data_IF_364931944096
#
_entry.id   IF_364931944096
#
_cell.length_a   1.000
_cell.length_b   1.000
_cell.length_c   1.000
_cell.angle_alpha   90.00
_cell.angle_beta   90.00
_cell.angle_gamma   90.00
#
_symmetry.space_group_name_H-M   'P 1'
#
loop_
_entity.id
_entity.type
_entity.pdbx_description
1 polymer ?
#
# COMPACT_ATOMS: atom_id res chain seq x y z
N UNK A 1 38.35 -22.45 28.72
CA UNK A 1 36.81 -22.52 29.64
C UNK A 1 36.41 -21.03 28.96
N UNK A 2 35.13 -20.99 28.28
CA UNK A 2 34.54 -20.17 28.06
C UNK A 2 34.27 -19.06 29.12
N UNK A 3 35.11 -17.89 28.95
CA UNK A 3 34.90 -16.54 29.65
C UNK A 3 33.17 -16.07 29.26
N UNK A 4 32.25 -16.18 29.80
CA UNK A 4 31.18 -16.34 29.43
C UNK A 4 31.26 -14.28 30.12
N UNK A 5 30.14 -13.91 28.49
CA UNK A 5 29.96 -12.09 28.51
C UNK A 5 29.86 -11.68 29.76
N UNK A 6 28.92 -12.55 30.35
CA UNK A 6 28.90 -10.99 31.82
C UNK A 6 30.04 -11.24 33.04
N UNK A 7 31.06 -11.75 32.43
CA UNK A 7 32.28 -12.07 33.93
C UNK A 7 33.06 -10.50 33.06
N UNK A 8 32.82 -10.21 31.48
CA UNK A 8 34.05 -9.13 31.03
C UNK A 8 33.45 -7.71 31.89
N UNK A 9 35.04 -7.02 32.07
CA UNK A 9 34.56 -5.66 32.71
C UNK A 9 33.08 -4.68 32.20
N UNK A 10 32.49 -3.84 33.16
CA UNK A 10 31.89 -3.36 32.26
C UNK A 10 31.92 -2.31 31.24
N UNK A 11 33.34 -1.81 31.28
CA UNK A 11 33.64 -0.59 29.81
C UNK A 11 33.66 -1.43 29.10
N UNK A 12 33.62 -2.77 29.17
CA UNK A 12 34.29 -3.80 27.54
C UNK A 12 32.45 -3.69 27.24
N UNK A 13 31.73 -4.74 28.36
CA UNK A 13 30.36 -4.52 27.55
C UNK A 13 29.83 -3.52 27.14
N UNK A 14 30.12 -2.41 27.73
CA UNK A 14 29.28 -1.30 27.37
C UNK A 14 29.25 -1.02 25.83
N UNK A 15 31.18 -1.18 25.62
CA UNK A 15 31.47 -0.66 24.50
C UNK A 15 30.99 -1.69 23.71
N UNK A 16 31.29 -3.66 23.67
CA UNK A 16 29.68 -4.08 23.01
C UNK A 16 28.79 -3.73 22.47
N UNK A 17 27.85 -3.05 23.62
CA UNK A 17 26.46 -2.66 23.34
C UNK A 17 26.90 -1.76 22.76
N UNK A 18 27.20 -0.78 22.51
CA UNK A 18 27.68 0.45 21.60
C UNK A 18 27.66 -0.07 20.16
N UNK A 19 28.20 -0.70 20.11
CA UNK A 19 28.84 -1.84 18.58
C UNK A 19 27.26 -2.10 18.18
N UNK A 20 26.78 -3.19 19.16
CA UNK A 20 25.78 -3.81 18.08
C UNK A 20 24.44 -2.69 18.48
N UNK A 21 24.52 -1.90 18.64
CA UNK A 21 23.54 -0.85 18.77
C UNK A 21 23.77 -0.34 17.22
N UNK A 22 24.67 0.16 17.10
CA UNK A 22 25.54 1.06 16.02
C UNK A 22 25.37 0.24 14.82
N UNK A 23 25.79 -1.33 14.83
CA UNK A 23 25.09 -2.54 14.02
C UNK A 23 23.87 -2.42 13.43
N UNK A 24 23.08 -2.52 14.49
CA UNK A 24 21.71 -2.50 14.47
C UNK A 24 21.04 -1.49 13.65
N UNK A 25 21.16 -0.07 14.28
CA UNK A 25 20.59 1.07 13.40
C UNK A 25 21.48 1.01 11.96
N UNK A 26 22.31 0.40 11.54
CA UNK A 26 22.80 0.30 10.24
C UNK A 26 21.80 -0.87 9.48
N UNK A 27 21.89 -1.61 9.99
CA UNK A 27 21.34 -2.93 9.39
C UNK A 27 19.74 -2.10 8.71
N UNK A 28 19.41 -1.62 10.19
CA UNK A 28 17.94 -1.72 9.82
C UNK A 28 17.30 -0.33 8.80
N UNK A 29 18.76 0.52 8.57
CA UNK A 29 18.54 1.65 7.31
C UNK A 29 18.63 0.75 6.10
N UNK A 30 19.33 0.14 5.79
CA UNK A 30 19.45 -0.90 4.64
C UNK A 30 18.21 -1.44 4.35
N UNK A 31 17.70 -2.46 5.82
CA UNK A 31 17.17 -3.69 5.45
C UNK A 31 15.45 -3.12 5.09
N UNK A 32 14.95 -1.63 5.45
CA UNK A 32 13.95 -0.94 5.39
C UNK A 32 13.84 0.14 4.58
N UNK A 33 15.40 1.05 4.53
CA UNK A 33 15.37 2.20 3.45
C UNK A 33 15.80 1.99 2.05
N UNK A 34 16.22 0.36 1.76
CA UNK A 34 16.42 0.73 0.64
C UNK A 34 15.44 -0.67 0.15
N UNK A 35 14.34 -1.11 0.63
CA UNK A 35 12.97 -1.88 0.19
C UNK A 35 11.97 -1.03 -0.79
N UNK A 36 11.25 -1.72 -1.48
CA UNK A 36 10.04 -1.30 -1.69
C UNK A 36 9.21 -2.47 -1.06
N UNK A 37 7.82 -2.04 -0.22
CA UNK A 37 7.22 -2.13 0.84
C UNK A 37 5.86 -2.61 0.38
N UNK A 38 5.36 -3.98 -0.03
CA UNK A 38 4.36 -3.99 -0.94
C UNK A 38 3.07 -4.24 0.20
N UNK A 39 2.19 -3.57 0.33
CA UNK A 39 1.24 -3.27 1.35
C UNK A 39 -0.42 -3.59 0.57
N UNK A 40 -0.22 -4.26 -0.87
CA UNK A 40 -1.21 -4.22 -1.69
C UNK A 40 -2.28 -5.20 -0.94
N UNK A 41 -3.66 -5.04 -1.15
CA UNK A 41 -4.49 -5.57 -0.60
C UNK A 41 -4.83 -6.56 -2.15
N UNK A 42 -3.87 -7.47 -2.49
CA UNK A 42 -4.97 -8.07 -3.66
C UNK A 42 -5.76 -9.03 -2.70
N UNK A 43 -7.06 -8.42 -3.09
CA UNK A 43 -8.08 -9.65 -2.77
C UNK A 43 -8.10 -9.63 -1.02
N UNK A 44 -7.36 -9.18 -0.22
CA UNK A 44 -7.26 -10.03 1.35
C UNK A 44 -7.85 -8.84 2.74
N UNK A 45 -7.64 -9.42 3.83
CA UNK A 45 -8.58 -8.42 4.66
C UNK A 45 -8.11 -6.70 4.60
N UNK A 46 -8.60 -6.09 5.04
CA UNK A 46 -8.12 -4.83 5.32
C UNK A 46 -7.44 -4.30 6.38
N UNK A 47 -7.48 -4.94 7.26
CA UNK A 47 -6.30 -4.78 8.25
C UNK A 47 -4.95 -5.58 7.94
N UNK A 48 -4.52 -5.84 7.41
CA UNK A 48 -3.40 -5.91 7.03
C UNK A 48 -2.19 -5.62 6.95
N UNK A 49 -2.54 -4.00 6.62
CA UNK A 49 -1.45 -2.91 6.76
C UNK A 49 -1.42 -2.68 8.51
N UNK A 50 -2.54 -2.90 9.46
CA UNK A 50 -1.87 -2.52 10.73
C UNK A 50 -1.43 -3.83 11.42
N UNK A 51 -1.61 -5.24 11.09
CA UNK A 51 -0.83 -6.08 11.09
C UNK A 51 0.08 -6.42 10.92
N UNK A 52 0.80 -5.68 9.87
CA UNK A 52 2.03 -5.90 8.96
C UNK A 52 2.87 -5.10 9.85
N UNK A 53 2.28 -3.80 10.54
CA UNK A 53 2.85 -2.53 11.12
C UNK A 53 2.91 -2.81 12.57
N UNK A 54 2.20 -3.91 13.48
CA UNK A 54 2.06 -4.16 14.10
C UNK A 54 3.52 -5.81 14.65
N UNK A 55 3.82 -6.01 13.78
CA UNK A 55 5.11 -7.38 13.40
C UNK A 55 6.33 -6.43 13.35
N UNK A 56 6.52 -5.63 12.18
CA UNK A 56 7.41 -4.87 12.43
C UNK A 56 7.95 -3.89 13.44
N UNK A 57 6.94 -3.01 13.53
CA UNK A 57 6.83 -2.62 14.77
C UNK A 57 7.34 -0.95 14.31
N UNK A 58 7.07 0.35 14.88
CA UNK A 58 7.40 1.67 14.43
C UNK A 58 8.59 2.26 14.38
N UNK A 59 9.51 1.82 15.07
CA UNK A 59 11.16 2.10 15.33
C UNK A 59 11.44 1.59 13.73
N UNK A 60 11.14 0.14 13.02
CA UNK A 60 11.01 0.15 11.51
C UNK A 60 10.77 1.06 10.61
N UNK A 61 9.22 1.13 11.17
CA UNK A 61 8.34 1.92 9.83
C UNK A 61 9.14 3.22 9.67
N UNK A 62 9.30 3.88 10.21
CA UNK A 62 10.24 5.30 10.45
C UNK A 62 11.58 5.37 9.38
N UNK A 63 12.34 3.92 9.18
CA UNK A 63 13.09 3.67 7.75
C UNK A 63 12.27 3.40 6.44
N UNK A 64 11.33 3.40 6.00
CA UNK A 64 10.61 2.46 5.08
C UNK A 64 10.91 4.13 3.79
N UNK A 65 11.45 3.79 3.33
CA UNK A 65 11.26 4.73 2.17
C UNK A 65 10.50 4.40 0.41
N UNK A 66 10.76 3.37 0.39
CA UNK A 66 9.02 3.39 -0.60
C UNK A 66 7.97 2.44 -0.54
N UNK A 67 7.35 2.56 -0.62
CA UNK A 67 5.63 1.14 -0.29
C UNK A 67 5.17 1.59 -1.65
N UNK A 68 4.24 0.18 -1.51
CA UNK A 68 3.69 0.09 -3.04
C UNK A 68 1.88 -0.27 -2.29
N UNK A 69 0.92 0.32 -2.37
CA UNK A 69 -0.44 -0.02 -1.67
C UNK A 69 -1.44 -0.11 -2.51
N UNK A 70 -2.80 -0.10 -2.67
CA UNK A 70 -3.45 -0.26 -3.27
C UNK A 70 -4.41 1.18 -3.05
N UNK A 71 -4.80 1.51 -4.71
CA UNK A 71 -5.14 3.06 -4.44
C UNK A 71 -6.53 2.81 -3.52
N UNK A 72 -6.59 4.36 -2.58
CA UNK A 72 -7.92 3.71 -1.89
C UNK A 72 -9.30 4.06 -2.35
N UNK A 73 -10.22 2.99 -1.50
CA UNK A 73 -11.51 2.98 -2.30
C UNK A 73 -12.20 3.97 -1.68
N UNK A 74 -13.28 4.00 -2.30
CA UNK A 74 -14.77 5.12 -2.71
C UNK A 74 -15.77 4.81 -1.93
N UNK A 75 -16.29 5.28 -0.67
CA UNK A 75 -17.30 4.49 -0.37
C UNK A 75 -18.66 5.77 -1.03
N UNK A 76 -18.78 4.88 -2.42
CA UNK A 76 -19.91 5.57 -3.29
C UNK A 76 -21.23 5.48 -2.81
N UNK A 77 -21.86 5.41 -1.55
CA UNK A 77 -23.08 5.19 -0.99
C UNK A 77 -23.11 6.56 0.18
N UNK A 78 -21.75 6.92 0.67
CA UNK A 78 -22.10 7.71 1.54
C UNK A 78 -21.40 9.15 1.85
N UNK A 79 -20.69 9.44 0.73
CA UNK A 79 -20.32 10.53 0.73
C UNK A 79 -19.03 10.68 -0.75
N UNK A 80 -18.71 11.89 -1.70
CA UNK A 80 -17.20 11.97 -2.49
C UNK A 80 -16.45 11.84 -1.76
N UNK A 81 -15.72 10.82 -1.18
CA UNK A 81 -15.05 10.69 0.37
C UNK A 81 -14.01 8.86 0.23
N UNK A 82 -13.07 9.14 0.72
CA UNK A 82 -12.40 7.70 0.59
C UNK A 82 -13.53 7.09 2.03
N UNK A 83 -13.11 5.88 1.71
CA UNK A 83 -13.66 4.32 2.40
C UNK A 83 -12.95 5.08 4.29
N UNK A 84 -13.83 5.06 4.99
CA UNK A 84 -12.70 4.89 6.43
C UNK A 84 -11.95 3.93 6.92
N UNK A 85 -11.73 2.83 6.07
CA UNK A 85 -10.19 1.90 5.68
C UNK A 85 -9.21 2.38 5.26
N UNK A 86 -9.68 2.82 4.05
CA UNK A 86 -8.33 3.66 2.91
C UNK A 86 -7.92 5.31 3.97
N UNK A 87 -8.96 5.55 4.59
CA UNK A 87 -8.64 6.97 5.41
C UNK A 87 -7.64 6.46 6.88
N UNK A 88 -8.42 5.60 7.27
CA UNK A 88 -7.15 4.86 8.30
C UNK A 88 -6.31 4.34 8.18
N UNK A 89 -5.87 3.69 6.49
CA UNK A 89 -4.54 2.97 6.22
C UNK A 89 -3.72 4.29 5.99
N UNK A 90 -4.13 5.70 5.42
CA UNK A 90 -3.10 6.62 5.03
C UNK A 90 -2.74 7.46 6.27
N UNK A 91 -3.56 7.33 7.65
CA UNK A 91 -3.14 8.09 8.52
C UNK A 91 -2.21 7.20 9.25
N UNK A 92 -2.52 5.81 9.39
CA UNK A 92 -1.08 5.07 10.05
C UNK A 92 -0.15 5.27 8.96
N UNK A 93 -0.09 5.42 8.02
CA UNK A 93 1.11 5.65 6.95
C UNK A 93 2.02 6.84 7.16
N UNK A 94 0.95 8.18 7.36
CA UNK A 94 1.40 9.15 7.45
C UNK A 94 2.14 9.57 8.61
N UNK A 95 1.42 8.56 9.77
CA UNK A 95 2.14 8.63 11.55
C UNK A 95 3.06 8.04 11.52
N UNK A 96 3.81 7.17 10.97
CA UNK A 96 4.88 6.44 11.68
C UNK A 96 5.74 6.19 10.02
N UNK A 97 5.58 6.56 8.41
CA UNK A 97 6.55 6.50 8.07
C UNK A 97 7.08 7.85 7.74
N UNK A 98 8.08 8.26 8.50
CA UNK A 98 8.08 9.83 8.30
C UNK A 98 9.48 9.67 7.69
N UNK A 99 10.01 9.10 7.07
CA UNK A 99 11.37 8.82 5.50
C UNK A 99 10.62 8.45 4.54
N UNK A 100 9.42 8.22 4.56
CA UNK A 100 8.56 7.84 3.47
C UNK A 100 8.79 9.06 2.30
N UNK A 101 9.79 8.35 0.98
CA UNK A 101 10.07 9.00 -0.52
C UNK A 101 9.32 8.89 -1.20
N UNK A 102 8.71 7.54 -1.34
CA UNK A 102 8.07 7.20 -2.78
C UNK A 102 6.91 6.17 -2.32
N UNK A 103 5.78 7.03 -2.59
CA UNK A 103 4.49 5.64 -2.84
C UNK A 103 4.31 5.42 -4.45
N UNK A 104 4.15 4.16 -4.42
CA UNK A 104 3.72 3.64 -5.62
C UNK A 104 2.21 2.63 -5.43
N UNK A 105 1.17 3.72 -6.24
CA UNK A 105 -0.09 2.84 -6.09
C UNK A 105 -0.39 1.69 -7.30
N UNK A 106 -1.36 0.69 -7.00
CA UNK A 106 -1.24 -0.61 -7.45
C UNK A 106 -1.73 -0.18 -8.86
N UNK A 107 -1.60 -1.18 -9.89
CA UNK A 107 -2.21 -0.97 -11.41
C UNK A 107 -3.71 -1.39 -11.48
N UNK A 108 -4.27 -2.63 -10.37
CA UNK A 108 -5.60 -3.34 -10.09
C UNK A 108 -6.47 -2.21 -9.70
N UNK A 109 -6.14 -1.45 -8.40
CA UNK A 109 -7.20 -0.79 -8.24
C UNK A 109 -6.90 0.35 -9.39
N UNK A 110 -5.91 1.05 -9.96
CA UNK A 110 -6.73 2.29 -10.73
C UNK A 110 -7.18 1.68 -12.05
N UNK A 111 -7.03 0.65 -12.42
CA UNK A 111 -8.11 -0.14 -13.82
C UNK A 111 -9.32 -0.09 -13.18
N UNK A 112 -9.93 -0.39 -11.45
CA UNK A 112 -11.22 0.30 -11.12
C UNK A 112 -11.43 1.41 -11.35
N UNK A 113 -10.95 2.29 -11.13
CA UNK A 113 -11.30 3.94 -10.88
C UNK A 113 -11.23 4.31 -12.63
N UNK A 114 -10.40 3.65 -13.74
CA UNK A 114 -10.80 4.30 -15.01
C UNK A 114 -11.55 3.50 -15.25
N UNK A 115 -11.64 1.97 -15.00
CA UNK A 115 -13.03 1.11 -15.96
C UNK A 115 -14.79 1.88 -15.17
N UNK A 116 -14.53 2.85 -14.03
CA UNK A 116 -15.62 3.60 -13.62
C UNK A 116 -16.03 4.87 -14.54
N UNK A 117 -14.84 5.69 -14.14
CA UNK A 117 -14.83 6.78 -15.20
C UNK A 117 -15.30 6.98 -16.60
N UNK A 118 -14.76 6.01 -17.54
CA UNK A 118 -14.84 5.73 -18.74
C UNK A 118 -16.37 4.90 -18.83
N UNK A 119 -17.12 4.28 -17.76
CA UNK A 119 -18.77 4.01 -17.68
C UNK A 119 -19.18 5.61 -17.74
N UNK A 120 -18.85 6.28 -16.58
CA UNK A 120 -19.38 7.53 -16.17
C UNK A 120 -19.03 8.48 -17.79
N UNK A 121 -18.50 8.67 -18.73
CA UNK A 121 -18.50 9.46 -19.76
C UNK A 121 -19.46 8.59 -20.72
N UNK A 122 -19.45 7.56 -20.60
CA UNK A 122 -20.78 6.99 -21.35
C UNK A 122 -21.83 6.51 -20.84
N UNK A 123 -22.30 6.57 -19.55
CA UNK A 123 -23.83 6.44 -19.21
C UNK A 123 -23.77 7.55 -18.17
N UNK A 124 -24.74 8.44 -18.33
CA UNK A 124 -24.96 8.80 -16.71
C UNK A 124 -26.02 8.17 -16.38
N UNK A 125 -25.34 7.84 -15.07
CA UNK A 125 -26.46 6.70 -14.01
C UNK A 125 -26.53 7.98 -13.28
N UNK A 126 -28.21 8.25 -12.32
CA UNK A 126 -28.36 8.55 -11.20
C UNK A 126 -27.92 8.12 -10.07
N UNK A 127 -26.80 8.50 -9.57
CA UNK A 127 -26.33 8.38 -8.19
C UNK A 127 -24.63 7.64 -8.12
N UNK A 128 -24.15 7.95 -10.04
CA UNK A 128 -22.75 7.45 -10.17
C UNK A 128 -21.78 9.15 -9.77
N UNK A 129 -20.67 9.18 -9.72
CA UNK A 129 -19.92 10.00 -9.07
C UNK A 129 -19.45 10.75 -10.47
N UNK A 130 -19.31 11.81 -10.57
CA UNK A 130 -19.47 12.91 -11.58
C UNK A 130 -17.59 13.17 -11.60
N UNK A 131 -16.92 13.51 -12.88
CA UNK A 131 -15.79 13.80 -13.29
C UNK A 131 -15.40 14.45 -12.08
N UNK A 132 -16.30 15.85 -11.26
CA UNK A 132 -15.68 16.55 -10.36
C UNK A 132 -15.29 15.84 -9.15
N UNK A 133 -16.16 15.16 -9.12
CA UNK A 133 -15.91 13.69 -7.76
C UNK A 133 -14.39 13.23 -7.89
N UNK A 134 -13.96 13.06 -8.63
CA UNK A 134 -12.78 11.77 -8.99
C UNK A 134 -11.43 13.43 -9.13
N UNK A 135 -11.78 14.72 -9.36
CA UNK A 135 -10.61 15.63 -9.02
C UNK A 135 -10.75 15.80 -7.39
N UNK A 136 -12.01 15.76 -6.61
CA UNK A 136 -12.08 16.03 -4.97
C UNK A 136 -11.59 14.90 -4.23
N UNK A 137 -11.22 13.57 -5.41
CA UNK A 137 -11.05 12.49 -4.33
C UNK A 137 -9.49 11.95 -4.46
N UNK A 138 -8.79 12.20 -5.76
CA UNK A 138 -7.36 12.67 -6.11
C UNK A 138 -6.92 13.63 -5.34
N UNK A 139 -7.54 14.84 -5.17
CA UNK A 139 -7.12 15.57 -4.03
C UNK A 139 -7.37 15.73 -2.35
N UNK A 140 -8.12 14.94 -2.31
CA UNK A 140 -7.90 14.04 -0.74
C UNK A 140 -6.78 13.14 -0.69
N UNK A 141 -6.66 12.14 -1.61
CA UNK A 141 -5.15 11.43 -1.24
C UNK A 141 -3.94 11.88 -1.70
N UNK A 142 -3.92 12.91 -2.32
CA UNK A 142 -3.10 13.87 -2.61
C UNK A 142 -2.33 14.45 -1.00
N UNK A 143 -3.52 15.21 -0.72
CA UNK A 143 -3.56 16.05 0.55
C UNK A 143 -3.07 14.83 2.12
N UNK A 144 -3.54 13.69 1.75
CA UNK A 144 -3.07 12.57 2.93
C UNK A 144 -1.66 12.29 2.75
N UNK A 145 -1.58 11.86 1.55
CA UNK A 145 0.29 11.43 1.61
C UNK A 145 1.24 12.87 1.36
N UNK A 146 0.26 13.75 1.16
CA UNK A 146 1.61 15.02 1.35
C UNK A 146 1.60 15.67 2.84
N UNK A 147 0.63 15.10 3.26
CA UNK A 147 1.37 15.06 5.26
C UNK A 147 2.15 14.40 5.19
N UNK A 148 2.93 13.53 4.93
CA UNK A 148 4.27 12.99 4.91
C UNK A 148 5.65 13.67 4.38
N UNK A 149 6.31 15.22 5.11
CA UNK A 149 7.28 16.22 4.43
C UNK A 149 8.04 15.42 3.92
N UNK A 150 8.30 14.00 3.58
CA UNK A 150 9.55 13.43 2.79
C UNK A 150 9.02 12.90 1.56
N UNK A 151 7.66 12.57 1.40
CA UNK A 151 7.34 12.23 0.03
C UNK A 151 7.39 12.96 -1.33
N UNK A 152 8.20 12.33 -2.25
CA UNK A 152 8.63 13.55 -3.05
C UNK A 152 8.11 12.86 -4.46
N UNK A 153 7.76 11.29 -4.66
CA UNK A 153 7.27 10.90 -5.75
C UNK A 153 5.90 10.28 -5.16
N UNK A 154 4.71 10.23 -5.94
CA UNK A 154 3.67 9.31 -5.88
C UNK A 154 3.09 8.91 -7.28
N UNK A 155 3.69 7.58 -7.87
CA UNK A 155 3.73 7.24 -9.09
C UNK A 155 2.32 6.30 -9.08
N UNK A 156 1.72 6.30 -10.05
CA UNK A 156 0.53 5.51 -10.12
C UNK A 156 0.84 4.49 -11.34
N UNK A 157 0.68 3.28 -10.97
CA UNK A 157 0.66 2.33 -12.02
C UNK A 157 -0.54 2.21 -12.59
N UNK A 158 -0.79 1.55 -14.38
CA UNK A 158 -1.97 1.43 -14.46
C UNK A 158 -1.44 0.21 -15.64
N UNK A 159 -2.39 -0.90 -15.81
CA UNK A 159 -2.22 -1.81 -16.70
C UNK A 159 -2.22 -0.92 -18.68
N UNK A 160 -3.37 -0.07 -18.57
CA UNK A 160 -3.89 1.03 -19.61
C UNK A 160 -3.89 2.27 -19.00
N UNK A 161 -3.55 3.27 -20.18
CA UNK A 161 -4.32 4.70 -20.16
C UNK A 161 -5.05 4.88 -19.02
N UNK A 162 -5.04 5.46 -18.13
CA UNK A 162 -6.69 6.13 -17.28
C UNK A 162 -7.61 7.15 -17.51
N UNK A 163 -7.21 7.59 -19.06
CA UNK A 163 -7.97 8.29 -19.95
C UNK A 163 -7.36 9.50 -19.71
N UNK A 164 -7.89 10.40 -20.67
CA UNK A 164 -7.42 11.67 -20.96
C UNK A 164 -7.01 12.83 -19.37
N UNK A 165 -8.39 12.87 -18.90
CA UNK A 165 -9.09 13.34 -17.70
C UNK A 165 -8.10 13.07 -16.49
N UNK A 166 -8.26 12.30 -16.25
CA UNK A 166 -7.88 11.17 -14.89
C UNK A 166 -6.24 11.55 -15.52
N UNK A 167 -5.83 11.42 -16.51
CA UNK A 167 -4.13 11.43 -16.75
C UNK A 167 -4.14 13.13 -16.11
N UNK A 168 -4.83 13.64 -17.23
CA UNK A 168 -4.34 15.47 -16.77
C UNK A 168 -5.19 16.10 -15.16
N UNK A 169 -5.60 15.24 -14.33
CA UNK A 169 -5.68 15.81 -12.82
C UNK A 169 -4.32 14.55 -12.15
N UNK A 170 -3.96 14.10 -12.57
CA UNK A 170 -3.24 12.88 -11.61
C UNK A 170 -1.79 13.55 -11.72
N UNK A 171 -1.57 13.97 -13.09
CA UNK A 171 -0.13 14.73 -13.75
C UNK A 171 0.01 16.13 -13.40
N UNK A 172 -0.94 17.15 -13.41
CA UNK A 172 -1.75 18.03 -12.58
C UNK A 172 -1.40 18.15 -10.94
N UNK A 173 -1.40 17.39 -10.23
CA UNK A 173 -0.94 17.01 -8.66
C UNK A 173 0.25 16.56 -8.56
N UNK A 174 1.05 16.52 -9.81
CA UNK A 174 2.83 16.28 -9.86
C UNK A 174 2.77 14.73 -9.65
N UNK A 175 1.76 13.81 -9.92
CA UNK A 175 1.97 12.36 -10.07
C UNK A 175 2.20 11.99 -11.25
N UNK A 176 3.34 10.58 -11.31
CA UNK A 176 3.70 9.92 -12.64
C UNK A 176 2.90 8.46 -12.39
N UNK A 177 2.56 8.35 -13.73
CA UNK A 177 1.57 7.30 -14.51
C UNK A 177 2.46 6.59 -14.81
N UNK A 178 2.39 5.35 -14.70
CA UNK A 178 3.18 4.26 -15.43
C UNK A 178 2.42 3.32 -16.09
N UNK A 179 3.04 3.23 -17.34
CA UNK A 179 2.15 2.06 -17.69
C UNK A 179 2.69 0.57 -17.44
N UNK A 180 2.44 -0.33 -16.85
CA UNK A 180 2.78 -1.66 -16.61
C UNK A 180 2.43 -2.91 -17.12
N UNK A 181 2.55 -4.11 -17.80
CA UNK A 181 2.49 -4.60 -18.09
C UNK A 181 1.50 -5.59 -17.39
N UNK A 182 -0.10 -6.24 -17.81
CA UNK A 182 -0.74 -6.96 -17.32
C UNK A 182 0.01 -8.58 -17.05
N UNK A 183 0.07 -9.02 -15.85
CA UNK A 183 0.29 -10.27 -15.93
C UNK A 183 -0.37 -11.59 -16.43
N UNK A 184 -0.07 -12.30 -17.16
CA UNK A 184 -0.62 -13.00 -18.20
C UNK A 184 -1.03 -14.31 -17.23
N UNK A 185 -1.16 -14.99 -16.01
CA UNK A 185 -1.52 -15.72 -14.89
C UNK A 185 -2.65 -15.41 -13.91
N UNK A 186 -2.98 -13.88 -14.32
CA UNK A 186 -4.29 -13.11 -13.01
C UNK A 186 -5.10 -14.01 -12.72
N UNK A 187 -5.78 -14.72 -13.65
CA UNK A 187 -6.83 -15.90 -13.40
C UNK A 187 -6.41 -16.77 -12.29
N UNK A 188 -5.08 -17.58 -12.16
CA UNK A 188 -4.79 -18.58 -11.29
C UNK A 188 -4.90 -18.19 -9.85
N UNK A 189 -4.32 -17.04 -9.31
CA UNK A 189 -4.47 -16.62 -8.28
C UNK A 189 -5.31 -16.23 -7.15
N UNK A 190 -6.74 -16.15 -8.04
CA UNK A 190 -7.83 -15.98 -7.14
C UNK A 190 -8.54 -17.48 -6.97
N UNK A 191 -8.10 -17.70 -5.55
CA UNK A 191 -8.73 -18.39 -4.89
C UNK A 191 -8.44 -20.06 -5.22
N UNK A 192 -7.27 -21.25 -4.26
CA UNK A 192 -8.22 -22.25 -4.57
C UNK A 192 -9.07 -22.43 -4.38
N UNK A 193 -10.19 -22.70 -5.07
CA UNK A 193 -11.16 -23.41 -5.00
C UNK A 193 -11.35 -24.51 -3.63
N UNK A 194 -11.37 -24.32 -2.43
CA UNK A 194 -11.52 -25.26 -1.70
C UNK A 194 -13.14 -26.12 -2.32
N UNK A 195 -12.41 -26.81 -3.77
CA UNK A 195 -13.98 -27.82 -3.37
C UNK A 195 -14.56 -28.49 -2.58
N UNK A 196 -14.72 -28.50 -1.33
CA UNK A 196 -15.38 -28.76 -0.27
C UNK A 196 -16.70 -28.47 -0.30
N UNK A 197 -17.14 -29.60 -1.37
CA UNK A 197 -18.79 -30.25 -0.95
C UNK A 197 -19.10 -31.16 -2.17
N UNK A 198 -19.86 -32.17 -1.52
CA UNK A 198 -20.75 -33.18 -2.16
C UNK A 198 -19.90 -34.38 -3.01
N UNK A 199 -19.15 -35.13 -3.16
CA UNK A 199 -19.88 -36.32 -3.36
C UNK A 199 -19.60 -37.69 -2.58
N UNK A 200 -20.45 -37.19 -1.14
CA UNK A 200 -21.80 -38.22 -0.71
C UNK A 200 -22.65 -38.37 -1.61
N UNK A 201 -22.55 -39.70 -2.31
CA UNK A 201 -23.64 -40.19 -3.04
C UNK A 201 -23.03 -41.25 -4.21
N UNK A 202 -22.79 -42.13 -3.49
CA UNK A 202 -23.14 -43.42 -4.62
C UNK A 202 -21.79 -44.68 -3.68
N UNK A 203 -22.78 -45.84 -3.06
CA UNK A 203 -22.21 -46.85 -2.11
C UNK A 203 -23.55 -47.42 -1.36
N UNK A 204 -25.07 -47.46 -2.15
CA UNK A 204 -25.59 -48.62 -1.79
C UNK A 204 -25.77 -49.44 -2.79
N UNK A 205 -25.45 -49.89 -2.59
CA UNK A 205 -25.59 -51.88 -2.47
C UNK A 205 -24.49 -52.60 -2.42
#
# INVERSE_FOLDING_TARGET
MPTSFLHLPGEIRNEIYRYLLTILHEARSILYGNNCFDLSLRGRSPYRIQVFFGIIGIINMGNFRSIRLDFPRFDWDKSEALDDISLSNLAIIASFCARLETVTMTPLSIDILTSCSKLLERFSYPGCPTIETYGTLLAQVDSSLREIPAVKHIIVEAYQSPGEYLTKEMEGLGWTIRIVKEPEDWLKERCPVEDDDTQHRMLSD
#
